data_IF_643534138321
#
_entry.id   IF_643534138321
#
_cell.length_a   1.000
_cell.length_b   1.000
_cell.length_c   1.000
_cell.angle_alpha   90.00
_cell.angle_beta   90.00
_cell.angle_gamma   90.00
#
_symmetry.space_group_name_H-M   'P 1'
#
loop_
_entity.id
_entity.type
_entity.pdbx_description
1 polymer ?
#
# COMPACT_ATOMS: atom_id res chain seq x y z
N UNK A 1 28.68 -47.23 -22.71
CA UNK A 1 27.16 -46.52 -22.53
C UNK A 1 26.69 -45.51 -21.47
N UNK A 2 27.43 -44.16 -21.69
CA UNK A 2 27.73 -42.98 -20.91
C UNK A 2 25.57 -42.15 -20.93
N UNK A 3 24.72 -42.92 -19.30
CA UNK A 3 23.86 -41.49 -19.64
C UNK A 3 24.16 -40.45 -18.57
N UNK A 4 24.37 -39.15 -19.09
CA UNK A 4 24.58 -38.51 -18.24
C UNK A 4 23.38 -37.44 -17.40
N UNK A 5 23.15 -37.83 -16.03
CA UNK A 5 21.74 -36.90 -15.66
C UNK A 5 21.86 -35.51 -15.72
N UNK A 6 21.71 -34.67 -16.51
CA UNK A 6 20.89 -33.71 -16.11
C UNK A 6 20.73 -32.80 -14.99
N UNK A 7 21.12 -32.35 -14.38
CA UNK A 7 20.39 -31.45 -13.21
C UNK A 7 19.62 -30.71 -13.53
N UNK A 8 18.25 -31.32 -13.02
CA UNK A 8 17.13 -30.56 -12.96
C UNK A 8 17.37 -28.75 -12.30
N UNK A 9 17.02 -27.42 -13.26
CA UNK A 9 17.30 -26.68 -12.87
C UNK A 9 15.95 -26.10 -11.54
N UNK A 10 16.08 -25.94 -9.91
CA UNK A 10 15.16 -25.62 -9.55
C UNK A 10 14.33 -24.64 -9.72
N UNK A 11 12.72 -24.09 -9.54
CA UNK A 11 12.20 -22.80 -9.95
C UNK A 11 12.54 -21.51 -8.96
N UNK A 12 13.27 -20.91 -9.86
CA UNK A 12 13.38 -19.34 -9.03
C UNK A 12 12.44 -18.94 -8.59
N UNK A 13 12.42 -18.33 -6.87
CA UNK A 13 11.44 -17.83 -5.88
C UNK A 13 10.62 -16.79 -6.89
N UNK A 14 9.20 -16.45 -6.95
CA UNK A 14 9.23 -15.24 -7.44
C UNK A 14 9.70 -14.23 -6.38
N UNK A 15 10.45 -12.68 -6.83
CA UNK A 15 11.08 -11.93 -6.69
C UNK A 15 10.06 -11.41 -5.56
N UNK A 16 10.50 -10.88 -3.88
CA UNK A 16 9.46 -10.80 -3.15
C UNK A 16 8.96 -9.38 -4.04
N UNK A 17 7.32 -9.43 -3.89
CA UNK A 17 6.69 -8.20 -4.49
C UNK A 17 7.29 -6.92 -3.05
N UNK A 18 8.27 -5.94 -3.34
CA UNK A 18 8.30 -5.42 -2.63
C UNK A 18 6.83 -4.63 -2.86
N UNK A 19 6.23 -4.41 -1.58
CA UNK A 19 5.92 -3.09 -0.95
C UNK A 19 6.66 -2.33 -0.71
N UNK A 20 6.69 -1.51 -1.94
CA UNK A 20 7.65 -0.22 -2.13
C UNK A 20 6.64 0.63 -1.43
N UNK A 21 6.60 0.93 0.18
CA UNK A 21 6.02 2.01 0.37
C UNK A 21 6.95 2.89 -0.35
N UNK A 22 6.07 3.68 -1.58
CA UNK A 22 6.51 4.63 -1.94
C UNK A 22 6.80 5.92 -1.15
N UNK A 23 7.83 6.45 -1.00
CA UNK A 23 8.76 7.00 -0.21
C UNK A 23 7.72 8.64 -0.36
N UNK A 24 6.82 9.07 0.51
CA UNK A 24 6.38 9.94 0.38
C UNK A 24 7.24 10.94 0.08
N UNK A 25 7.79 11.94 -1.49
CA UNK A 25 8.32 12.32 -1.64
C UNK A 25 8.40 13.57 -0.48
N UNK A 26 9.66 13.75 -0.11
CA UNK A 26 9.90 14.31 1.16
C UNK A 26 10.42 15.62 0.41
N UNK A 27 10.40 17.25 0.29
CA UNK A 27 10.68 18.12 -0.42
C UNK A 27 12.32 18.18 0.21
N UNK A 28 13.34 18.04 -0.63
CA UNK A 28 14.91 18.26 -0.17
C UNK A 28 14.63 19.75 0.08
N UNK A 29 15.58 19.50 1.39
CA UNK A 29 15.73 20.95 1.95
C UNK A 29 14.70 21.62 2.96
N UNK A 30 14.49 22.42 3.40
CA UNK A 30 14.10 23.16 4.18
C UNK A 30 12.32 23.50 3.63
N UNK A 31 11.21 23.17 4.48
CA UNK A 31 9.76 23.02 3.87
C UNK A 31 9.53 23.46 5.55
N UNK A 32 8.27 24.46 5.01
CA UNK A 32 7.14 24.84 6.36
C UNK A 32 5.79 23.64 5.79
N UNK A 33 4.99 23.22 6.93
CA UNK A 33 3.75 22.45 6.82
C UNK A 33 2.77 23.45 6.83
N UNK A 34 2.13 23.52 6.02
CA UNK A 34 0.73 24.21 5.38
C UNK A 34 -0.64 23.57 5.64
N UNK A 35 -1.29 24.40 6.42
CA UNK A 35 -2.62 23.50 6.45
C UNK A 35 -3.74 24.03 5.56
N UNK A 36 -4.39 22.73 4.88
CA UNK A 36 -5.63 23.37 3.80
C UNK A 36 -6.73 23.84 4.13
N UNK A 37 -7.10 22.76 5.28
CA UNK A 37 -8.54 23.27 6.15
C UNK A 37 -8.11 23.25 7.10
N UNK A 38 -9.60 23.36 8.16
CA UNK A 38 -9.48 23.29 9.46
C UNK A 38 -8.85 22.18 10.40
N UNK A 39 -8.79 20.64 9.91
CA UNK A 39 -8.60 19.63 10.39
C UNK A 39 -6.52 19.70 9.93
N UNK A 40 -6.16 19.46 11.31
CA UNK A 40 -4.71 19.98 11.23
C UNK A 40 -3.76 18.24 10.62
N UNK A 41 -4.79 17.24 10.44
CA UNK A 41 -4.22 16.27 9.37
C UNK A 41 -4.11 16.36 8.09
N UNK A 42 -5.04 17.42 7.41
CA UNK A 42 -5.13 17.96 6.26
C UNK A 42 -3.76 18.87 5.92
N UNK A 43 -2.49 18.36 6.60
CA UNK A 43 -1.79 19.84 5.81
C UNK A 43 -0.72 18.66 4.68
N UNK A 44 0.10 20.06 4.07
CA UNK A 44 0.87 19.77 3.50
C UNK A 44 2.54 19.99 3.39
N UNK A 45 3.53 19.65 2.90
CA UNK A 45 4.55 20.36 3.13
C UNK A 45 5.22 21.13 1.72
N UNK A 46 5.67 22.06 2.07
CA UNK A 46 6.02 22.79 0.74
C UNK A 46 7.59 23.78 0.98
N UNK A 47 8.55 23.72 0.43
CA UNK A 47 9.43 24.09 0.41
C UNK A 47 9.78 25.33 0.50
N UNK A 48 10.73 25.94 1.23
CA UNK A 48 10.98 27.45 1.92
C UNK A 48 11.40 28.10 0.26
N UNK A 49 12.30 27.43 -0.34
CA UNK A 49 12.94 27.77 -1.21
C UNK A 49 12.07 28.67 -2.62
N UNK A 50 10.79 28.67 -2.60
CA UNK A 50 10.34 29.19 -3.42
C UNK A 50 10.16 30.75 -3.32
N UNK A 51 9.97 31.49 -4.67
CA UNK A 51 9.68 32.72 -4.84
C UNK A 51 8.43 32.81 -3.95
N UNK A 52 8.27 34.06 -3.23
CA UNK A 52 7.40 34.74 -2.62
C UNK A 52 5.36 34.44 -3.25
N UNK A 53 5.81 34.53 -4.69
CA UNK A 53 4.36 35.10 -5.66
C UNK A 53 4.41 33.48 -5.93
N UNK A 54 5.13 32.65 -6.01
CA UNK A 54 4.98 31.16 -6.67
C UNK A 54 4.30 30.66 -5.83
N UNK A 55 4.87 30.58 -3.98
CA UNK A 55 4.45 30.41 -3.18
C UNK A 55 3.02 30.40 -2.52
N UNK A 56 2.24 31.95 -2.93
CA UNK A 56 1.10 32.11 -2.50
C UNK A 56 0.37 31.26 -3.59
N UNK A 57 0.69 31.37 -4.92
CA UNK A 57 0.04 31.09 -6.08
C UNK A 57 -0.30 29.54 -5.72
N UNK A 58 0.86 29.01 -5.13
CA UNK A 58 0.79 27.16 -4.97
C UNK A 58 -0.32 26.65 -3.60
N UNK A 59 -0.56 27.90 -2.81
CA UNK A 59 -1.08 27.74 -1.42
C UNK A 59 -2.25 27.81 -1.73
N UNK A 60 -2.71 28.92 -2.41
CA UNK A 60 -3.82 29.15 -2.85
C UNK A 60 -4.92 28.24 -4.13
N UNK A 61 -3.70 27.66 -4.63
CA UNK A 61 -4.49 26.33 -5.98
C UNK A 61 -4.60 24.84 -4.94
N UNK A 62 -3.82 24.75 -4.21
CA UNK A 62 -3.87 23.59 -3.61
C UNK A 62 -4.83 24.01 -2.33
N UNK A 63 -5.07 24.89 -1.79
CA UNK A 63 -6.77 24.90 -0.72
C UNK A 63 -7.67 25.10 -1.36
N UNK A 64 -8.02 25.36 -2.81
CA UNK A 64 -9.07 25.34 -3.75
C UNK A 64 -9.48 24.01 -4.21
N UNK A 65 -8.21 22.80 -4.21
CA UNK A 65 -8.28 21.33 -4.74
C UNK A 65 -8.33 20.35 -3.50
N UNK A 66 -9.00 21.16 -2.19
CA UNK A 66 -8.79 19.96 -1.03
C UNK A 66 -9.22 18.85 -0.92
N UNK A 67 -10.38 18.92 -1.53
CA UNK A 67 -11.89 17.66 -2.03
C UNK A 67 -10.66 16.99 -2.87
N UNK A 68 -10.02 17.10 -3.93
CA UNK A 68 -8.93 16.14 -4.91
C UNK A 68 -8.05 15.27 -4.42
N UNK A 69 -7.86 15.88 -3.10
CA UNK A 69 -6.98 14.72 -2.01
C UNK A 69 -7.56 13.79 -1.09
N UNK A 70 -7.15 12.85 -1.09
CA UNK A 70 -7.20 11.49 -0.20
C UNK A 70 -6.86 11.60 1.12
N UNK A 71 -7.16 12.17 1.79
CA UNK A 71 -6.26 12.52 3.27
C UNK A 71 -5.99 11.22 3.97
N UNK A 72 -7.46 10.24 3.90
CA UNK A 72 -7.46 9.03 4.67
C UNK A 72 -7.81 7.62 3.46
N UNK A 73 -7.63 6.67 4.00
CA UNK A 73 -7.70 5.57 3.67
C UNK A 73 -9.71 5.27 3.43
N UNK A 74 -10.11 6.19 4.59
CA UNK A 74 -11.62 6.27 4.41
C UNK A 74 -12.33 7.27 3.58
N UNK A 75 -11.47 8.33 3.11
CA UNK A 75 -12.07 9.41 2.00
C UNK A 75 -12.23 8.91 1.11
N UNK A 76 -11.33 7.37 0.31
CA UNK A 76 -11.35 6.87 -0.67
C UNK A 76 -12.72 5.91 -0.95
N UNK A 77 -14.09 6.13 -1.47
CA UNK A 77 -14.55 5.22 -1.45
C UNK A 77 -14.32 3.94 -2.46
N UNK A 78 -13.00 3.47 -2.69
CA UNK A 78 -11.77 3.05 -3.44
C UNK A 78 -12.19 1.71 -4.47
N UNK A 79 -13.88 1.74 -4.56
CA UNK A 79 -14.31 1.03 -5.22
C UNK A 79 -15.81 0.37 -5.01
N UNK A 80 -16.81 0.67 -5.93
CA UNK A 80 -18.12 -0.07 -5.11
C UNK A 80 -18.18 -1.50 -5.31
N UNK A 81 -18.62 -2.38 -4.24
CA UNK A 81 -18.06 -3.82 -3.84
C UNK A 81 -18.96 -4.51 -4.60
N UNK A 82 -19.74 -3.95 -5.24
CA UNK A 82 -20.28 -4.47 -6.47
C UNK A 82 -19.76 -4.68 -8.23
N UNK A 83 -18.60 -3.54 -8.07
CA UNK A 83 -17.39 -4.12 -9.08
C UNK A 83 -16.44 -3.92 -8.86
N UNK A 84 -16.06 -4.11 -7.66
CA UNK A 84 -14.37 -4.38 -6.69
C UNK A 84 -14.32 -5.64 -6.10
N UNK A 85 -15.73 -5.87 -6.21
CA UNK A 85 -15.06 -7.22 -5.07
C UNK A 85 -15.57 -8.74 -6.71
N UNK A 86 -14.50 -9.60 -7.01
CA UNK A 86 -14.94 -11.16 -7.48
C UNK A 86 -15.58 -12.06 -6.17
N UNK A 87 -16.55 -12.07 -6.50
CA UNK A 87 -17.72 -12.79 -6.11
C UNK A 87 -16.99 -13.88 -6.14
N UNK A 88 -17.02 -14.91 -5.18
CA UNK A 88 -16.65 -16.39 -4.93
C UNK A 88 -17.72 -17.12 -5.27
N UNK A 89 -17.69 -17.68 -5.94
CA UNK A 89 -19.24 -18.66 -5.99
C UNK A 89 -19.21 -20.01 -5.54
N UNK A 90 -19.56 -19.78 -4.17
CA UNK A 90 -20.02 -20.42 -2.90
C UNK A 90 -21.21 -20.79 -3.16
N UNK A 91 -21.93 -22.58 -3.21
CA UNK A 91 -23.30 -22.92 -2.72
C UNK A 91 -23.34 -22.22 -1.41
N UNK A 92 -24.80 -21.42 -1.20
CA UNK A 92 -25.18 -20.65 -0.32
C UNK A 92 -25.95 -21.23 0.72
N UNK A 93 -26.20 -22.74 0.52
CA UNK A 93 -26.61 -23.95 1.16
C UNK A 93 -25.50 -24.40 1.81
N UNK A 94 -23.97 -24.40 1.37
CA UNK A 94 -22.51 -24.55 1.98
C UNK A 94 -22.79 -24.18 3.54
N UNK A 95 -22.52 -25.20 4.46
CA UNK A 95 -22.09 -24.92 5.58
C UNK A 95 -20.57 -24.40 5.79
N UNK A 96 -19.96 -23.82 6.66
CA UNK A 96 -18.48 -23.47 6.97
C UNK A 96 -17.70 -24.58 7.58
N UNK A 97 -16.48 -24.89 6.84
CA UNK A 97 -15.76 -26.36 7.81
C UNK A 97 -13.99 -25.55 7.94
N UNK A 98 -14.56 -25.53 9.13
CA UNK A 98 -13.02 -25.44 10.31
C UNK A 98 -12.04 -26.64 9.75
N UNK A 99 -11.05 -26.03 9.33
CA UNK A 99 -9.96 -26.45 8.89
C UNK A 99 -9.08 -26.31 9.76
N UNK A 100 -8.26 -28.10 10.56
CA UNK A 100 -7.48 -27.80 11.54
C UNK A 100 -6.13 -27.58 10.62
N UNK A 101 -5.69 -26.26 11.41
CA UNK A 101 -4.18 -25.41 11.04
C UNK A 101 -2.99 -26.90 11.44
N UNK A 102 -2.44 -27.06 9.54
CA UNK A 102 -0.78 -28.03 9.64
C UNK A 102 -0.21 -27.00 10.77
N UNK A 103 0.61 -28.32 11.43
CA UNK A 103 1.53 -28.31 12.01
C UNK A 103 2.68 -27.34 11.22
N UNK A 104 3.32 -26.25 11.23
CA UNK A 104 4.35 -25.76 10.90
C UNK A 104 5.66 -25.68 11.90
N UNK A 105 6.85 -25.88 11.16
CA UNK A 105 7.60 -25.92 11.57
C UNK A 105 8.07 -24.02 12.20
N UNK A 106 9.02 -24.02 13.64
CA UNK A 106 9.08 -22.93 13.84
C UNK A 106 9.55 -21.89 12.80
N UNK A 107 10.20 -22.19 12.24
CA UNK A 107 10.67 -21.66 11.34
C UNK A 107 9.91 -20.69 10.15
N UNK A 108 8.91 -21.91 9.65
CA UNK A 108 7.97 -21.63 8.68
C UNK A 108 6.67 -20.46 9.66
N UNK A 109 6.49 -20.80 10.91
CA UNK A 109 5.55 -20.43 11.66
C UNK A 109 5.94 -18.44 11.83
N UNK A 110 7.37 -18.36 12.02
CA UNK A 110 8.05 -17.39 11.92
C UNK A 110 8.47 -16.09 10.63
N UNK A 111 8.18 -16.83 9.77
CA UNK A 111 8.32 -16.35 8.41
C UNK A 111 6.62 -15.67 8.14
N UNK A 112 5.51 -16.55 8.54
CA UNK A 112 4.57 -16.35 7.91
C UNK A 112 3.99 -15.24 8.65
N UNK A 113 4.01 -15.26 9.99
CA UNK A 113 3.92 -13.82 10.91
C UNK A 113 4.24 -12.82 11.16
N UNK A 114 5.80 -13.05 10.39
CA UNK A 114 6.44 -11.90 9.53
C UNK A 114 5.78 -10.87 8.84
N UNK A 115 5.36 -11.74 7.46
CA UNK A 115 4.66 -11.75 6.44
C UNK A 115 3.55 -10.87 6.58
N UNK A 116 2.60 -11.60 7.76
CA UNK A 116 1.42 -11.25 8.09
C UNK A 116 1.52 -9.81 8.65
N UNK A 117 2.08 -9.57 9.24
CA UNK A 117 1.99 -8.29 10.60
C UNK A 117 2.88 -7.27 9.83
N UNK A 118 3.49 -7.65 8.55
CA UNK A 118 3.97 -6.09 7.28
C UNK A 118 2.57 -6.33 6.16
N UNK A 119 1.40 -6.68 6.66
CA UNK A 119 0.39 -6.33 5.62
C UNK A 119 -0.98 -5.38 6.07
#
# INVERSE_FOLDING_TARGET
PSSSKKPKSAPQPPAPNASKEIPRAIPDGEFELILLGEDPSKGVKIGIGLPDLARKQLKACLRENTDLFVWSAVEMPDLDPEVACHQLTIDPVASDVVQRRRRQSPEKAEAAEKVVKTS
#
